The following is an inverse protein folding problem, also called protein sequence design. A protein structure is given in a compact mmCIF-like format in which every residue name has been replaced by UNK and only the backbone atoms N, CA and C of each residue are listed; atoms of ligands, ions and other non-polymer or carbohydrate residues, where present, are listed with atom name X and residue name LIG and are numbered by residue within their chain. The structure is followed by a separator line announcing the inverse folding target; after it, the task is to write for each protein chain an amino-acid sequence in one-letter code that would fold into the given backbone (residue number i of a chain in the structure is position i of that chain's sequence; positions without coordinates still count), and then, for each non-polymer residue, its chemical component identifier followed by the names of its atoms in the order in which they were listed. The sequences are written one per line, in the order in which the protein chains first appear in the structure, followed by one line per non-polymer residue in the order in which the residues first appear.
data_IF_009066495690
#
_entry.id   IF_009066495690
#
_cell.length_a   1.000
_cell.length_b   1.000
_cell.length_c   1.000
_cell.angle_alpha   90.00
_cell.angle_beta   90.00
_cell.angle_gamma   90.00
#
_symmetry.space_group_name_H-M   'P 1'
#
loop_
_entity.id
_entity.type
_entity.pdbx_description
1 polymer ?
#
# COMPACT_ATOMS: atom_id res chain seq x y z
N UNK A 1 3.84 17.18 -3.28
CA UNK A 1 3.61 17.75 -2.02
C UNK A 1 4.56 18.16 -1.50
N UNK A 2 5.57 17.43 -1.83
CA UNK A 2 6.68 18.30 -0.57
C UNK A 2 7.58 19.85 -1.15
N UNK A 3 6.88 19.88 -2.54
CA UNK A 3 7.14 21.46 -2.65
C UNK A 3 6.06 22.35 -2.07
N UNK A 4 6.61 23.50 -2.31
CA UNK A 4 6.52 24.94 -0.92
C UNK A 4 4.98 25.31 -1.57
N UNK A 5 4.60 25.42 -3.22
CA UNK A 5 3.31 25.54 -3.20
C UNK A 5 2.52 24.38 -2.81
N UNK A 6 2.49 23.30 -2.95
CA UNK A 6 1.56 21.91 -2.19
C UNK A 6 1.96 22.11 -0.91
N UNK A 7 2.33 22.99 0.02
CA UNK A 7 2.31 24.05 1.73
C UNK A 7 3.11 23.05 2.03
N UNK A 8 3.73 21.56 1.00
CA UNK A 8 5.20 21.04 1.81
C UNK A 8 6.09 21.91 2.61
N UNK A 9 7.02 21.38 3.14
CA UNK A 9 8.70 21.59 3.60
C UNK A 9 9.08 22.77 2.25
N UNK A 10 9.13 22.34 0.83
CA UNK A 10 9.75 23.17 0.15
C UNK A 10 11.33 22.41 -0.44
N UNK A 11 11.54 20.87 -0.03
CA UNK A 11 12.47 20.05 0.06
C UNK A 11 12.22 19.10 -1.58
N UNK A 12 13.44 19.35 -2.02
CA UNK A 12 13.60 18.56 -3.44
C UNK A 12 13.80 17.18 -3.14
N UNK A 13 13.22 16.41 -3.55
CA UNK A 13 13.84 14.81 -3.31
C UNK A 13 15.82 14.45 -3.65
N UNK A 14 16.06 14.70 -4.46
CA UNK A 14 17.41 14.29 -4.65
C UNK A 14 18.33 15.66 -4.62
N UNK A 15 18.14 16.96 -3.65
CA UNK A 15 18.99 17.74 -3.73
C UNK A 15 19.53 18.08 -5.06
N UNK A 16 20.65 18.95 -4.31
CA UNK A 16 21.62 19.26 -5.31
C UNK A 16 23.14 19.25 -4.95
N UNK A 17 24.03 19.44 -5.42
CA UNK A 17 25.61 19.50 -5.35
C UNK A 17 25.50 20.44 -4.32
N UNK A 18 26.09 19.81 -2.77
CA UNK A 18 26.29 21.55 -1.62
C UNK A 18 24.65 21.37 -0.95
N UNK A 19 23.79 20.44 -1.27
CA UNK A 19 22.37 20.66 -0.73
C UNK A 19 22.12 18.91 -0.02
N UNK A 20 21.82 18.89 0.90
CA UNK A 20 21.30 17.29 1.33
C UNK A 20 19.90 16.70 0.33
N UNK A 21 19.78 15.51 -0.13
CA UNK A 21 18.44 15.00 -0.34
C UNK A 21 17.35 15.13 0.59
N UNK A 22 16.17 14.57 0.14
CA UNK A 22 15.24 14.19 1.12
C UNK A 22 15.30 13.21 1.73
N UNK A 23 14.45 12.89 2.67
CA UNK A 23 14.73 11.75 4.05
C UNK A 23 13.44 11.01 3.41
N UNK A 24 13.31 9.78 3.07
CA UNK A 24 11.95 9.27 2.94
C UNK A 24 11.90 7.79 3.82
N UNK A 25 11.17 7.64 4.59
CA UNK A 25 10.58 6.54 4.99
C UNK A 25 9.76 5.85 4.56
N UNK A 26 9.62 4.86 4.86
CA UNK A 26 8.43 3.62 4.09
C UNK A 26 8.59 2.24 4.94
N UNK A 27 7.24 2.51 5.20
CA UNK A 27 6.74 1.76 6.35
C UNK A 27 5.99 0.18 5.45
N UNK A 28 6.77 -0.89 5.25
CA UNK A 28 6.34 -2.41 4.95
C UNK A 28 7.63 -2.28 3.53
N UNK A 29 8.16 -3.22 3.32
CA UNK A 29 9.13 -3.54 2.39
C UNK A 29 8.04 -4.32 0.96
N UNK A 30 7.23 -5.03 1.46
CA UNK A 30 6.84 -5.53 0.54
C UNK A 30 6.33 -5.04 -1.25
N UNK A 31 5.17 -5.43 -2.10
CA UNK A 31 5.74 -4.90 -3.23
C UNK A 31 5.22 -3.26 -3.62
N UNK A 32 4.21 -2.36 -2.14
CA UNK A 32 4.02 -1.23 -2.77
C UNK A 32 5.66 -0.51 -2.44
N UNK A 33 5.77 -1.05 -0.71
CA UNK A 33 7.31 -0.66 -0.85
C UNK A 33 8.38 -0.57 -1.18
N UNK A 34 8.77 -1.47 -1.85
CA UNK A 34 9.75 -1.99 -2.84
C UNK A 34 9.92 -0.50 -4.18
N UNK A 35 8.74 -0.96 -4.51
CA UNK A 35 8.31 0.08 -6.36
C UNK A 35 8.59 1.57 -5.14
N UNK A 36 7.44 1.73 -4.23
CA UNK A 36 7.91 3.24 -3.33
C UNK A 36 9.52 3.64 -3.71
N UNK A 37 10.25 2.74 -2.50
CA UNK A 37 11.38 2.59 -2.46
C UNK A 37 12.75 3.03 -3.95
N UNK A 38 12.04 1.66 -4.83
CA UNK A 38 12.61 2.34 -5.99
C UNK A 38 12.30 3.92 -7.00
N UNK A 39 11.22 4.19 -6.42
CA UNK A 39 11.09 5.70 -7.34
C UNK A 39 11.90 7.04 -6.67
N UNK A 40 11.73 6.57 -5.22
CA UNK A 40 11.85 7.50 -4.17
C UNK A 40 13.82 7.64 -4.51
N UNK A 41 14.38 6.39 -4.71
CA UNK A 41 15.80 6.39 -4.34
C UNK A 41 16.14 6.94 -6.12
N UNK A 42 15.50 6.10 -6.99
CA UNK A 42 15.80 6.80 -8.54
C UNK A 42 15.74 8.40 -8.54
N UNK A 43 14.77 9.18 -7.79
CA UNK A 43 15.12 11.04 -7.50
C UNK A 43 15.97 11.28 -7.20
N UNK A 44 17.20 10.26 -6.40
CA UNK A 44 17.92 10.87 -5.60
C UNK A 44 17.87 10.77 -4.19
N UNK A 45 16.29 10.75 -3.40
CA UNK A 45 16.29 10.44 -2.19
C UNK A 45 17.24 9.32 -1.06
N UNK A 46 17.37 9.83 -0.13
CA UNK A 46 17.81 9.37 1.11
C UNK A 46 16.88 8.55 1.57
N UNK A 47 17.01 6.78 1.32
CA UNK A 47 15.13 6.27 1.94
C UNK A 47 15.74 5.07 2.63
N UNK A 48 15.08 4.91 3.59
CA UNK A 48 15.12 3.99 4.47
C UNK A 48 13.71 3.23 4.76
N UNK A 49 13.53 1.79 4.10
CA UNK A 49 12.65 0.68 4.39
C UNK A 49 13.08 -0.32 5.78
N UNK A 50 11.42 -0.08 6.43
CA UNK A 50 11.37 -0.57 7.60
C UNK A 50 10.17 -1.63 7.42
N UNK A 51 10.64 -3.21 8.02
CA UNK A 51 9.96 -4.27 7.80
C UNK A 51 10.20 -5.06 9.03
N UNK A 52 9.49 -5.91 9.26
CA UNK A 52 9.35 -6.83 10.50
C UNK A 52 10.26 -8.34 9.86
N UNK A 53 10.14 -8.33 8.48
CA UNK A 53 11.23 -9.80 7.92
C UNK A 53 12.00 -9.45 8.01
N UNK A 54 13.05 -10.20 8.79
CA UNK A 54 14.96 -10.10 8.12
C UNK A 54 15.27 -10.40 6.79
N UNK A 55 14.40 -11.60 6.55
CA UNK A 55 14.75 -12.69 5.02
C UNK A 55 14.59 -11.68 4.00
N UNK A 56 12.98 -11.04 4.39
CA UNK A 56 12.64 -9.36 3.33
C UNK A 56 13.54 -8.23 2.95
N UNK A 57 14.14 -7.93 4.38
CA UNK A 57 15.41 -6.77 4.63
C UNK A 57 16.01 -7.08 3.74
N UNK A 58 16.79 -8.11 4.04
CA UNK A 58 18.36 -8.85 3.63
C UNK A 58 18.30 -9.15 2.27
N UNK A 59 16.97 -9.23 1.13
CA UNK A 59 16.74 -9.62 0.06
C UNK A 59 16.85 -8.51 -0.47
N UNK A 60 15.82 -6.97 0.12
CA UNK A 60 16.06 -5.76 -0.44
C UNK A 60 17.34 -4.78 -0.23
N UNK A 61 18.14 -5.26 0.47
CA UNK A 61 19.62 -4.96 0.71
C UNK A 61 20.52 -5.20 -0.41
N UNK A 62 20.07 -6.49 -0.84
CA UNK A 62 21.04 -6.88 -1.85
C UNK A 62 20.34 -6.48 -3.98
N UNK A 63 18.98 -5.81 -3.74
CA UNK A 63 18.84 -5.44 -5.07
C UNK A 63 18.31 -3.61 -5.10
N UNK A 64 18.58 -3.13 -4.04
CA UNK A 64 17.79 -1.73 -4.13
C UNK A 64 19.63 -1.13 -4.45
N UNK A 65 19.47 0.14 -4.69
CA UNK A 65 20.41 1.25 -5.05
C UNK A 65 20.96 1.14 -3.69
N UNK A 66 22.39 2.05 -3.81
CA UNK A 66 23.25 2.29 -2.37
C UNK A 66 22.44 3.20 -1.72
N UNK A 67 21.74 4.27 -2.43
CA UNK A 67 20.72 5.08 -1.08
C UNK A 67 19.39 4.79 -0.97
N UNK A 68 19.24 3.53 -0.54
CA UNK A 68 18.31 2.83 0.29
C UNK A 68 19.40 2.18 1.03
N UNK A 69 18.27 2.48 2.35
CA UNK A 69 18.62 1.86 3.78
C UNK A 69 17.54 0.98 4.13
N UNK A 70 17.83 -0.46 4.64
CA UNK A 70 17.14 -0.95 5.55
C UNK A 70 17.02 -1.18 6.55
N UNK A 71 15.65 -1.49 7.72
CA UNK A 71 15.58 -1.23 8.96
C UNK A 71 14.73 -2.25 9.75
N UNK A 72 15.00 -2.73 10.76
CA UNK A 72 13.94 -3.29 11.62
C UNK A 72 13.01 -2.49 11.97
N UNK A 73 11.75 -2.66 11.22
CA UNK A 73 10.22 -2.41 11.96
C UNK A 73 9.77 -2.38 13.84
N UNK A 74 10.15 -1.17 14.28
CA UNK A 74 10.26 -1.35 15.66
C UNK A 74 9.54 -0.22 15.86
N UNK A 75 8.66 -0.08 17.22
CA UNK A 75 8.24 1.60 17.16
C UNK A 75 9.60 2.09 18.08
N UNK A 76 10.65 1.66 18.56
CA UNK A 76 11.65 2.74 18.75
C UNK A 76 12.23 3.36 17.39
N UNK A 77 12.35 2.66 16.56
CA UNK A 77 13.09 3.14 15.20
C UNK A 77 12.12 3.72 14.80
N UNK A 78 10.82 3.69 14.01
CA UNK A 78 10.05 4.80 13.87
C UNK A 78 10.01 5.92 14.53
N UNK A 79 10.00 5.38 15.78
CA UNK A 79 10.17 6.78 16.29
C UNK A 79 11.42 7.89 16.55
N UNK A 80 13.14 7.27 16.28
CA UNK A 80 13.96 7.74 15.99
C UNK A 80 14.16 8.15 14.65
N UNK A 81 13.15 8.25 14.08
CA UNK A 81 13.59 8.58 12.51
C UNK A 81 12.63 9.38 12.13
N UNK A 82 11.07 9.66 12.75
CA UNK A 82 10.51 11.09 12.25
C UNK A 82 10.63 12.46 12.27
N UNK A 83 12.18 12.96 13.03
CA UNK A 83 12.37 14.33 13.49
C UNK A 83 12.78 14.29 12.19
N UNK A 84 13.50 13.64 11.17
CA UNK A 84 14.54 13.63 10.59
C UNK A 84 14.26 13.80 9.37
N UNK A 85 12.85 12.90 9.18
CA UNK A 85 12.10 12.48 7.53
C UNK A 85 11.23 13.42 7.44
N UNK A 86 11.29 13.81 5.51
CA UNK A 86 10.63 14.88 4.96
C UNK A 86 9.43 14.19 4.61
N UNK A 87 9.11 12.73 4.04
CA UNK A 87 8.12 12.20 3.69
C UNK A 87 8.21 11.32 3.88
N UNK A 88 7.23 10.30 4.74
CA UNK A 88 6.83 9.21 5.23
C UNK A 88 5.87 8.68 3.91
N UNK A 89 6.19 7.33 3.68
CA UNK A 89 5.02 6.48 3.05
C UNK A 89 4.95 5.19 3.72
N UNK A 90 3.27 4.97 4.08
CA UNK A 90 2.87 3.83 4.64
C UNK A 90 2.19 2.53 3.42
N UNK A 91 2.93 1.50 3.75
CA UNK A 91 2.79 0.65 2.67
C UNK A 91 2.94 -0.93 3.41
N UNK A 92 2.13 -0.26 4.25
CA UNK A 92 1.69 -2.01 4.95
C UNK A 92 0.36 -2.66 4.69
N UNK A 93 0.74 -3.63 4.28
CA UNK A 93 -0.69 -4.24 4.05
C UNK A 93 -0.56 -5.47 4.46
N UNK A 94 -1.72 -6.11 5.60
CA UNK A 94 -1.62 -7.33 5.38
C UNK A 94 -3.20 -8.17 5.30
N UNK A 95 -2.73 -9.30 4.52
CA UNK A 95 -3.87 -9.74 3.66
C UNK A 95 -4.95 -9.88 4.57
N UNK A 96 -6.45 -9.51 4.33
CA UNK A 96 -7.48 -10.08 5.27
C UNK A 96 -7.46 -9.51 6.36
N UNK A 97 -7.20 -8.39 6.98
CA UNK A 97 -6.78 -7.73 8.19
C UNK A 97 -6.66 -6.41 8.07
N UNK A 98 -7.17 -5.50 8.98
CA UNK A 98 -6.38 -3.95 9.02
C UNK A 98 -5.31 -4.18 9.27
N UNK A 99 -4.24 -3.49 9.04
CA UNK A 99 -3.01 -3.03 9.32
C UNK A 99 -2.64 -2.37 10.08
N UNK A 100 -1.53 -2.42 11.40
CA UNK A 100 -1.80 -2.25 12.79
C UNK A 100 -1.34 -0.80 12.31
N UNK A 101 -1.65 -0.26 13.17
CA UNK A 101 -1.14 1.89 13.11
C UNK A 101 -0.10 1.51 13.87
N UNK A 102 0.94 2.33 13.20
CA UNK A 102 2.76 2.12 13.08
C UNK A 102 2.98 3.58 13.80
N UNK A 103 2.12 4.51 13.27
CA UNK A 103 2.04 6.04 13.63
C UNK A 103 1.05 6.48 14.06
N UNK A 104 1.00 6.53 15.61
CA UNK A 104 0.20 7.30 16.76
C UNK A 104 0.18 8.78 16.37
N UNK A 105 -0.97 8.98 16.82
CA UNK A 105 -0.87 10.78 17.14
C UNK A 105 -0.13 11.37 17.88
N UNK A 106 0.40 11.12 18.58
CA UNK A 106 1.47 11.42 19.25
C UNK A 106 2.28 11.76 18.79
N UNK A 107 3.12 10.86 17.92
CA UNK A 107 4.24 10.50 17.44
C UNK A 107 4.06 11.83 15.84
N UNK A 108 3.37 12.33 15.96
CA UNK A 108 3.12 13.43 14.93
C UNK A 108 4.05 14.90 15.53
N UNK A 109 3.72 15.20 16.40
CA UNK A 109 4.73 16.18 17.36
C UNK A 109 6.20 16.05 16.93
N UNK A 110 6.90 14.84 16.95
CA UNK A 110 8.07 14.73 16.48
C UNK A 110 8.26 15.17 15.21
N UNK A 111 7.42 15.23 14.43
CA UNK A 111 7.13 15.57 12.78
C UNK A 111 7.80 16.58 12.59
N UNK A 112 8.93 17.28 11.69
CA UNK A 112 8.59 18.31 11.28
C UNK A 112 7.69 19.26 10.36
N UNK A 113 7.39 20.45 10.82
CA UNK A 113 6.06 20.99 9.79
C UNK A 113 6.65 20.98 8.12
N UNK A 114 5.21 21.18 7.56
CA UNK A 114 5.68 20.51 6.28
C UNK A 114 5.78 19.45 5.83
N UNK A 115 6.63 18.19 6.64
CA UNK A 115 6.40 17.04 6.65
C UNK A 115 5.45 16.32 5.74
N UNK A 116 5.60 15.36 4.83
CA UNK A 116 4.53 14.71 3.99
C UNK A 116 3.98 13.09 4.56
N UNK A 117 2.95 12.58 4.93
CA UNK A 117 2.32 11.01 4.88
C UNK A 117 1.93 11.00 3.69
N UNK A 118 2.07 10.06 3.07
CA UNK A 118 1.18 9.12 1.86
C UNK A 118 1.24 8.13 2.92
N UNK A 119 -0.22 7.63 2.90
CA UNK A 119 -1.17 6.03 3.65
C UNK A 119 -1.85 5.87 2.49
N UNK A 120 -0.86 4.39 1.59
CA UNK A 120 -1.06 3.82 0.06
C UNK A 120 -2.53 3.15 1.20
N UNK A 121 -2.56 2.21 2.05
CA UNK A 121 -3.02 1.60 2.35
C UNK A 121 -4.57 2.09 3.09
N UNK A 122 -4.74 3.80 3.19
CA UNK A 122 -6.14 3.92 3.57
C UNK A 122 -7.33 3.12 3.70
N UNK A 123 -7.95 2.56 2.73
CA UNK A 123 -8.41 1.83 1.88
C UNK A 123 -9.23 0.53 3.08
N UNK A 124 -7.78 0.34 3.54
CA UNK A 124 -7.91 -1.22 4.36
C UNK A 124 -7.72 -0.47 6.40
N UNK A 125 -8.11 1.17 6.17
CA UNK A 125 -8.07 1.27 7.58
C UNK A 125 -6.84 1.87 7.80
N UNK A 126 -5.48 2.18 6.99
CA UNK A 126 -4.32 3.02 7.11
C UNK A 126 -3.12 2.28 8.21
N UNK A 127 -2.18 2.73 8.18
CA UNK A 127 -1.25 2.42 8.89
C UNK A 127 -0.64 3.81 10.31
N UNK A 128 -1.47 4.86 10.02
CA UNK A 128 -1.22 5.97 10.40
C UNK A 128 -2.67 6.62 11.38
N UNK A 129 -2.49 6.65 12.34
CA UNK A 129 -3.56 6.80 13.61
C UNK A 129 -4.72 8.06 12.83
N UNK A 130 -3.69 9.03 12.51
CA UNK A 130 -4.65 10.65 11.94
C UNK A 130 -4.87 10.02 10.26
N UNK A 131 -4.76 9.30 9.33
CA UNK A 131 -4.82 8.69 7.86
C UNK A 131 -6.41 8.79 8.49
N UNK A 132 -7.05 9.31 7.32
CA UNK A 132 -8.49 9.62 6.84
C UNK A 132 -9.01 9.12 5.18
N UNK A 133 -9.77 8.74 4.57
CA UNK A 133 -9.79 8.74 3.35
C UNK A 133 -9.94 10.53 2.46
N UNK A 134 -9.31 10.85 1.58
CA UNK A 134 -9.04 11.69 1.38
C UNK A 134 -9.86 11.07 -0.18
N UNK A 135 -9.76 12.34 -1.30
CA UNK A 135 -10.42 11.70 -2.90
C UNK A 135 -9.13 12.33 -3.72
N UNK A 136 -9.61 12.18 -4.99
CA UNK A 136 -8.78 13.10 -6.31
C UNK A 136 -9.05 14.50 -6.45
N UNK A 137 -10.10 14.88 -5.73
CA UNK A 137 -10.38 16.62 -5.84
C UNK A 137 -9.53 17.24 -4.52
N UNK A 138 -9.89 17.13 -3.47
CA UNK A 138 -9.14 17.24 -2.44
C UNK A 138 -8.31 16.44 -1.67
N UNK A 139 -6.92 16.36 -2.31
CA UNK A 139 -6.08 14.76 -2.18
C UNK A 139 -5.48 14.87 -0.50
N UNK A 140 -5.39 16.04 -0.23
CA UNK A 140 -4.33 16.03 0.86
C UNK A 140 -5.23 17.17 2.20
N UNK A 141 -4.93 16.65 3.48
CA UNK A 141 -5.35 17.75 4.46
C UNK A 141 -4.19 17.66 5.17
N UNK A 142 -4.34 19.00 5.92
CA UNK A 142 -3.28 19.06 7.09
C UNK A 142 -3.56 19.08 8.39
N UNK A 143 -2.21 18.27 9.39
CA UNK A 143 -2.72 18.52 10.41
C UNK A 143 -1.80 17.94 11.29
N UNK A 144 -1.47 19.07 12.65
CA UNK A 144 -0.59 19.46 13.06
C UNK A 144 0.82 20.03 12.62
N UNK A 145 0.48 20.55 11.59
CA UNK A 145 1.43 21.27 10.42
C UNK A 145 2.26 19.63 9.47
N UNK A 146 1.37 18.62 9.28
CA UNK A 146 2.03 17.87 8.92
C UNK A 146 0.97 17.44 7.77
N UNK A 147 1.34 17.12 6.23
CA UNK A 147 0.47 17.23 5.50
C UNK A 147 -0.27 15.61 4.91
N UNK A 148 -1.17 14.96 5.28
CA UNK A 148 -1.52 13.71 4.76
C UNK A 148 -2.29 13.42 3.42
N UNK A 149 -1.70 12.52 2.53
CA UNK A 149 -2.33 12.55 1.63
C UNK A 149 -2.61 10.88 1.81
N UNK A 150 -3.84 10.36 1.38
CA UNK A 150 -4.57 9.44 1.95
C UNK A 150 -6.06 9.04 0.97
N UNK A 151 -5.68 9.24 -0.38
CA UNK A 151 -6.41 9.20 -1.60
C UNK A 151 -6.64 7.61 -1.81
N UNK A 152 -7.85 7.05 -1.72
CA UNK A 152 -8.33 5.54 -1.82
C UNK A 152 -7.94 5.41 -3.27
N UNK A 153 -7.87 4.03 -3.95
CA UNK A 153 -7.53 4.28 -5.59
C UNK A 153 -6.59 4.63 -6.47
N UNK A 154 -5.44 5.34 -5.48
CA UNK A 154 -4.25 6.15 -6.23
C UNK A 154 -4.34 5.51 -7.82
N UNK A 155 -4.40 4.08 -8.55
CA UNK A 155 -4.12 3.61 -9.49
C UNK A 155 -5.04 3.97 -10.64
N UNK A 156 -6.30 4.64 -9.98
CA UNK A 156 -6.90 5.34 -11.01
C UNK A 156 -7.08 6.34 -11.50
N UNK A 157 -5.56 7.10 -10.73
CA UNK A 157 -4.82 8.69 -11.51
C UNK A 157 -4.17 8.53 -12.88
N UNK A 158 -3.90 7.14 -13.03
CA UNK A 158 -3.19 7.00 -13.96
C UNK A 158 -3.67 6.10 -15.11
N UNK A 159 -4.66 6.11 -15.28
CA UNK A 159 -5.67 5.11 -15.93
C UNK A 159 -5.34 3.99 -17.20
N UNK A 160 -4.52 4.41 -18.04
CA UNK A 160 -3.71 4.73 -19.30
C UNK A 160 -2.75 3.15 -18.98
N UNK A 161 -1.58 3.38 -17.76
CA UNK A 161 -0.76 2.64 -17.12
C UNK A 161 -1.87 1.57 -16.29
N UNK A 162 -2.64 1.77 -15.36
CA UNK A 162 -3.41 0.78 -14.48
C UNK A 162 -4.12 0.18 -15.15
N UNK A 163 -5.17 0.54 -15.96
CA UNK A 163 -5.72 -0.39 -16.86
C UNK A 163 -5.00 -1.45 -17.78
N UNK A 164 -3.84 -1.31 -18.58
CA UNK A 164 -2.63 -2.21 -19.11
C UNK A 164 -2.36 -3.33 -18.30
N UNK A 165 -2.01 -2.79 -17.12
CA UNK A 165 -1.67 -3.84 -15.90
C UNK A 165 -2.44 -4.42 -15.34
N UNK A 166 -3.80 -3.77 -14.98
CA UNK A 166 -4.80 -4.55 -14.40
C UNK A 166 -5.16 -5.87 -15.52
N UNK A 167 -5.54 -5.44 -16.70
CA UNK A 167 -5.76 -5.92 -18.01
C UNK A 167 -5.07 -7.14 -18.35
N UNK A 168 -3.89 -6.75 -18.48
CA UNK A 168 -2.50 -7.90 -18.56
C UNK A 168 -2.74 -9.24 -17.26
N UNK A 169 -3.14 -8.87 -16.25
CA UNK A 169 -3.15 -9.79 -15.07
C UNK A 169 -4.74 -10.47 -15.28
N UNK A 170 -5.62 -9.75 -15.64
CA UNK A 170 -6.80 -10.52 -16.09
C UNK A 170 -7.35 -11.41 -16.97
N UNK A 171 -6.77 -10.61 -18.37
CA UNK A 171 -6.96 -11.40 -18.94
C UNK A 171 -7.14 -12.65 -19.70
N UNK A 172 -6.39 -13.61 -18.96
CA UNK A 172 -6.19 -15.27 -18.98
C UNK A 172 -7.31 -15.77 -18.34
N UNK A 173 -7.90 -15.41 -17.17
CA UNK A 173 -9.04 -15.23 -16.49
C UNK A 173 -10.25 -15.14 -16.69
N UNK A 174 -10.24 -14.11 -17.62
CA UNK A 174 -11.74 -13.31 -18.30
C UNK A 174 -11.81 -14.27 -19.40
N UNK A 175 -10.62 -14.82 -20.27
CA UNK A 175 -10.80 -16.17 -21.29
C UNK A 175 -11.11 -16.96 -20.96
N UNK A 176 -10.45 -17.66 -20.18
CA UNK A 176 -11.37 -19.25 -19.17
C UNK A 176 -13.02 -19.16 -19.01
N UNK A 177 -13.15 -18.00 -18.58
CA UNK A 177 -14.18 -18.07 -17.95
C UNK A 177 -15.34 -17.56 -18.65
N UNK A 178 -14.84 -17.13 -20.11
CA UNK A 178 -15.73 -16.73 -21.47
C UNK A 178 -15.71 -18.24 -21.80
N UNK A 179 -14.68 -18.97 -22.24
CA UNK A 179 -14.85 -20.33 -22.88
C UNK A 179 -15.33 -21.40 -22.05
N UNK A 180 -15.04 -21.40 -20.81
CA UNK A 180 -15.70 -22.69 -20.20
C UNK A 180 -17.28 -22.47 -19.13
N UNK A 181 -17.44 -21.06 -18.52
CA UNK A 181 -18.59 -20.57 -17.69
C UNK A 181 -17.66 -21.01 -16.67
N UNK A 182 -17.81 -20.22 -15.99
CA UNK A 182 -18.00 -19.93 -14.16
C UNK A 182 -17.28 -21.72 -13.35
N UNK A 183 -18.33 -22.41 -13.27
CA UNK A 183 -17.94 -23.52 -12.90
C UNK A 183 -17.21 -24.29 -13.52
N UNK A 184 -16.94 -24.45 -14.74
CA UNK A 184 -16.04 -25.25 -15.51
C UNK A 184 -14.48 -24.61 -14.95
N UNK A 185 -14.55 -23.37 -15.02
CA UNK A 185 -13.01 -22.37 -14.74
C UNK A 185 -13.01 -22.69 -13.39
N UNK A 186 -13.77 -22.52 -12.30
CA UNK A 186 -13.78 -22.68 -11.12
C UNK A 186 -13.26 -24.10 -10.49
N UNK A 187 -13.55 -25.21 -11.09
CA UNK A 187 -12.79 -26.67 -10.92
C UNK A 187 -11.64 -26.48 -11.69
N UNK A 188 -10.90 -25.99 -13.14
CA UNK A 188 -10.02 -26.11 -13.46
C UNK A 188 -8.93 -25.57 -13.20
N UNK A 189 -9.20 -24.52 -12.24
CA UNK A 189 -8.14 -23.32 -11.71
C UNK A 189 -8.31 -22.67 -10.57
N UNK A 190 -8.03 -22.90 -9.32
CA UNK A 190 -7.94 -22.86 -7.94
C UNK A 190 -7.94 -22.02 -7.81
N UNK A 191 -7.28 -20.72 -8.21
CA UNK A 191 -6.90 -19.62 -8.20
C UNK A 191 -8.37 -18.27 -8.36
N UNK A 192 -9.05 -19.16 -9.51
CA UNK A 192 -10.23 -18.90 -10.15
C UNK A 192 -11.30 -18.92 -8.59
N UNK A 193 -11.46 -20.78 -8.48
CA UNK A 193 -12.10 -21.05 -7.28
C UNK A 193 -12.14 -20.14 -5.79
N UNK A 194 -10.83 -19.18 -5.64
CA UNK A 194 -10.61 -18.32 -4.65
C UNK A 194 -11.37 -17.07 -4.83
N UNK A 195 -11.91 -16.96 -6.34
CA UNK A 195 -12.26 -15.41 -6.71
C UNK A 195 -13.77 -15.88 -6.28
N UNK A 196 -14.42 -16.91 -6.02
CA UNK A 196 -15.68 -17.00 -6.30
C UNK A 196 -16.24 -16.61 -5.19
N UNK A 197 -17.37 -15.54 -4.68
CA UNK A 197 -17.88 -14.85 -3.65
C UNK A 197 -19.40 -15.14 -3.41
N UNK A 198 -19.75 -15.47 -4.35
CA UNK A 198 -21.17 -15.24 -4.52
C UNK A 198 -21.83 -16.71 -5.35
N UNK A 199 -22.86 -17.28 -4.88
CA UNK A 199 -23.39 -18.12 -6.05
C UNK A 199 -24.80 -18.58 -5.69
N UNK A 200 -25.97 -18.32 -7.15
CA UNK A 200 -27.36 -18.50 -6.94
C UNK A 200 -27.49 -18.00 -5.23
N UNK A 201 -27.04 -16.67 -4.92
CA UNK A 201 -27.71 -16.17 -3.82
C UNK A 201 -26.84 -16.38 -2.37
N UNK A 202 -26.30 -17.34 -2.58
CA UNK A 202 -25.18 -18.03 -0.83
C UNK A 202 -23.74 -17.31 -1.52
N UNK A 203 -23.56 -16.73 0.39
CA UNK A 203 -22.21 -16.46 0.39
C UNK A 203 -21.37 -17.88 0.28
N UNK A 204 -20.15 -17.85 -0.86
CA UNK A 204 -19.43 -19.47 -0.55
C UNK A 204 -17.91 -18.80 -0.41
N UNK A 205 -17.52 -17.30 0.08
CA UNK A 205 -16.43 -17.31 0.66
C UNK A 205 -16.37 -16.61 2.25
N UNK A 206 -15.68 -17.33 2.63
CA UNK A 206 -15.82 -17.56 4.26
C UNK A 206 -15.21 -16.38 4.63
N UNK A 207 -14.67 -15.19 3.77
CA UNK A 207 -13.87 -14.15 4.83
C UNK A 207 -15.25 -12.69 4.65
N UNK A 208 -16.06 -13.07 3.37
CA UNK A 208 -17.25 -12.31 3.10
C UNK A 208 -18.43 -12.58 4.16
N UNK A 209 -18.89 -14.21 4.56
CA UNK A 209 -19.66 -14.60 5.43
C UNK A 209 -19.11 -14.38 6.93
N UNK A 210 -18.04 -14.23 7.60
CA UNK A 210 -17.16 -13.81 8.44
C UNK A 210 -17.45 -12.44 9.14
N UNK A 211 -17.57 -11.14 7.92
CA UNK A 211 -17.49 -9.93 7.72
C UNK A 211 -18.75 -9.49 7.77
N UNK A 212 -19.90 -10.14 7.86
CA UNK A 212 -21.16 -9.94 7.55
C UNK A 212 -21.94 -10.92 8.32
N UNK A 213 -21.53 -11.32 9.26
CA UNK A 213 -21.85 -12.27 10.15
C UNK A 213 -23.04 -13.31 9.75
N UNK A 214 -22.59 -14.10 8.82
CA UNK A 214 -22.95 -15.18 7.63
C UNK A 214 -22.53 -16.08 7.71
N UNK A 215 -23.14 -17.04 7.75
CA UNK A 215 -22.71 -19.11 7.31
C UNK A 215 -22.07 -18.45 5.40
N UNK A 216 -21.23 -19.37 5.71
CA UNK A 216 -21.04 -19.76 4.03
C UNK A 216 -20.87 -20.83 3.75
N UNK A 217 -21.35 -20.75 2.97
CA UNK A 217 -21.92 -22.41 1.47
C UNK A 217 -20.73 -22.75 1.29
N UNK A 218 -21.30 -24.44 1.15
CA UNK A 218 -19.90 -25.10 0.69
C UNK A 218 -19.93 -24.87 -1.22
N UNK A 219 -18.77 -24.63 -1.75
CA UNK A 219 -18.52 -23.94 -2.95
C UNK A 219 -18.54 -25.34 -3.77
N UNK A 220 -17.98 -26.42 -3.21
CA UNK A 220 -18.10 -27.70 -3.93
C UNK A 220 -19.26 -27.88 -3.99
N UNK A 221 -19.97 -28.26 -3.47
CA UNK A 221 -21.33 -28.32 -3.63
C UNK A 221 -22.19 -27.55 -5.49
N UNK A 222 -21.81 -26.51 -5.19
CA UNK A 222 -21.87 -25.73 -6.89
C UNK A 222 -20.99 -25.97 -7.74
N UNK A 223 -19.90 -26.38 -7.84
CA UNK A 223 -19.15 -26.68 -8.54
C UNK A 223 -19.37 -28.12 -8.99
N UNK A 224 -19.55 -28.82 -8.29
CA UNK A 224 -19.87 -30.33 -8.65
C UNK A 224 -21.34 -30.71 -9.21
N UNK A 225 -22.47 -29.42 -8.97
CA UNK A 225 -23.81 -29.75 -9.30
C UNK A 225 -23.86 -29.57 -10.81
N UNK A 226 -24.97 -30.97 -11.06
CA UNK A 226 -25.29 -31.32 -13.14
C UNK A 226 -25.82 -30.18 -13.26
#
# INVERSE_FOLDING_TARGET
WLEKPGDGRGVLLGGVPGVLPARVMILGGGVVGTEAARMASGLGADVTILDVDLARLRYLADIMPANVNTLMSTEHNIRGLLDSHDLIIGAVLIHGSRAPMLITRDMLQAMRPGSVIIDVDVDQGGCVETSRPTNHEEPVFTLDGILHYCVPNMPGAVPYTSTLALTNATLPAALQLAELGWRTAGRLDPHLQKGLNIISGEIVYEGVAAAFGYSSGDIQEHLNAK
#
